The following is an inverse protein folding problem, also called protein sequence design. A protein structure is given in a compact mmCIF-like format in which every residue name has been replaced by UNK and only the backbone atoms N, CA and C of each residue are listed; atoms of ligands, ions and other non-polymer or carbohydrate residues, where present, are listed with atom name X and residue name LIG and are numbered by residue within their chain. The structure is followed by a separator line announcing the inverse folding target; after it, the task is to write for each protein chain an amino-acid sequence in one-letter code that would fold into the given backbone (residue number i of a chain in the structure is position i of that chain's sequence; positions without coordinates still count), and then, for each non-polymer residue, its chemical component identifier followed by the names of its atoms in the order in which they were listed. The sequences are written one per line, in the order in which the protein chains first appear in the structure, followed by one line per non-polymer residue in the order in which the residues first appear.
data_IF_960738291868
#
_entry.id   IF_960738291868
#
_cell.length_a   1.000
_cell.length_b   1.000
_cell.length_c   1.000
_cell.angle_alpha   90.00
_cell.angle_beta   90.00
_cell.angle_gamma   90.00
#
_symmetry.space_group_name_H-M   'P 1'
#
loop_
_entity.id
_entity.type
_entity.pdbx_description
1 polymer ?
#
# COMPACT_ATOMS: atom_id res chain seq x y z
N UNK A 1 -0.55 12.75 -79.83
CA UNK A 1 -1.54 11.60 -78.52
C UNK A 1 -0.42 12.05 -77.25
N UNK A 2 -0.88 12.16 -76.31
CA UNK A 2 -0.46 13.65 -75.48
C UNK A 2 0.56 13.61 -74.17
N UNK A 3 1.22 14.54 -74.19
CA UNK A 3 2.47 14.90 -73.44
C UNK A 3 2.03 15.09 -72.11
N UNK A 4 2.08 13.92 -71.00
CA UNK A 4 1.58 13.96 -69.46
C UNK A 4 1.35 15.87 -69.20
N UNK A 5 0.42 16.13 -69.09
CA UNK A 5 0.62 17.69 -67.82
C UNK A 5 1.11 17.33 -66.83
N UNK A 6 2.09 18.33 -66.04
CA UNK A 6 2.67 18.41 -64.57
C UNK A 6 1.21 18.85 -63.98
N UNK A 7 1.24 17.34 -63.16
CA UNK A 7 0.42 18.47 -62.01
C UNK A 7 1.66 18.53 -61.03
N UNK A 8 1.79 19.76 -60.30
CA UNK A 8 2.41 19.92 -59.31
C UNK A 8 1.68 20.12 -58.33
N UNK A 9 1.76 18.71 -57.98
CA UNK A 9 0.79 18.78 -56.40
C UNK A 9 1.69 19.60 -55.64
N UNK A 10 0.94 20.35 -54.96
CA UNK A 10 0.89 21.37 -54.00
C UNK A 10 1.81 20.60 -52.52
N UNK A 11 3.06 20.59 -51.95
CA UNK A 11 3.06 20.14 -50.79
C UNK A 11 2.55 21.09 -49.78
N UNK A 12 1.61 20.25 -49.26
CA UNK A 12 1.24 21.09 -48.11
C UNK A 12 1.84 21.26 -46.88
N UNK A 13 2.85 22.21 -46.87
CA UNK A 13 3.45 22.24 -45.58
C UNK A 13 2.24 23.08 -44.20
N UNK A 14 1.95 22.01 -43.12
CA UNK A 14 1.51 22.38 -42.09
C UNK A 14 2.04 22.85 -41.33
N UNK A 15 2.37 24.28 -41.54
CA UNK A 15 3.41 24.98 -40.39
C UNK A 15 2.38 24.75 -39.18
N UNK A 16 2.41 24.14 -37.95
CA UNK A 16 1.77 24.74 -36.94
C UNK A 16 2.92 25.30 -36.14
N UNK A 17 2.37 26.63 -36.56
CA UNK A 17 2.71 28.18 -35.90
C UNK A 17 2.07 28.23 -34.50
N UNK A 18 2.49 27.24 -33.26
CA UNK A 18 2.08 27.85 -32.09
C UNK A 18 2.85 28.83 -31.94
N UNK A 19 2.36 30.18 -32.26
CA UNK A 19 2.44 31.42 -31.55
C UNK A 19 1.96 32.15 -30.29
N UNK A 20 0.94 30.69 -30.27
CA UNK A 20 0.25 31.46 -28.63
C UNK A 20 0.96 31.74 -27.64
N UNK A 21 1.46 33.28 -27.34
CA UNK A 21 2.65 34.11 -26.61
C UNK A 21 1.96 33.48 -25.03
N UNK A 22 0.76 33.33 -24.63
CA UNK A 22 0.35 32.65 -23.30
C UNK A 22 0.58 30.96 -23.43
N UNK A 23 0.88 30.68 -24.57
CA UNK A 23 0.93 29.12 -24.05
C UNK A 23 2.80 29.15 -23.88
N UNK A 24 3.59 29.82 -24.49
CA UNK A 24 5.05 29.58 -24.01
C UNK A 24 5.56 30.51 -22.74
N UNK A 25 4.44 31.26 -22.47
CA UNK A 25 4.34 31.92 -20.92
C UNK A 25 4.36 30.97 -20.27
N UNK A 26 3.10 30.14 -20.21
CA UNK A 26 2.80 29.24 -19.42
C UNK A 26 3.48 27.59 -19.35
N UNK A 27 3.87 27.49 -20.40
CA UNK A 27 5.27 26.59 -20.42
C UNK A 27 6.42 26.72 -19.82
N UNK A 28 6.89 28.36 -19.86
CA UNK A 28 7.67 28.35 -19.55
C UNK A 28 7.89 28.72 -17.77
N UNK A 29 6.63 29.16 -17.29
CA UNK A 29 6.45 29.33 -16.03
C UNK A 29 6.33 27.56 -15.09
N UNK A 30 5.93 26.85 -15.74
CA UNK A 30 6.22 25.30 -15.81
C UNK A 30 7.25 25.07 -15.22
N UNK A 31 8.21 25.33 -16.52
CA UNK A 31 8.95 24.95 -17.03
C UNK A 31 10.14 25.80 -15.75
N UNK A 32 10.38 26.70 -15.74
CA UNK A 32 10.90 27.21 -14.17
C UNK A 32 10.26 26.37 -13.05
N UNK A 33 8.97 26.51 -12.44
CA UNK A 33 9.05 25.77 -11.36
C UNK A 33 9.24 24.25 -11.13
N UNK A 34 9.15 23.58 -12.54
CA UNK A 34 10.20 21.96 -12.64
C UNK A 34 11.25 22.21 -12.08
N UNK A 35 12.26 23.63 -12.83
CA UNK A 35 13.38 23.49 -12.70
C UNK A 35 14.03 23.33 -11.28
N UNK A 36 13.27 24.75 -10.67
CA UNK A 36 13.36 25.24 -8.92
C UNK A 36 13.10 24.00 -8.42
N UNK A 37 12.31 23.06 -8.42
CA UNK A 37 11.68 21.52 -7.96
C UNK A 37 12.99 20.77 -8.63
N UNK A 38 13.46 20.45 -9.56
CA UNK A 38 14.92 19.24 -9.83
C UNK A 38 16.04 20.14 -9.44
N UNK A 39 16.36 21.30 -8.79
CA UNK A 39 17.17 21.79 -8.66
C UNK A 39 17.45 21.32 -6.91
N UNK A 40 16.33 21.30 -6.30
CA UNK A 40 16.07 21.10 -5.46
C UNK A 40 16.60 19.48 -4.49
N UNK A 41 15.51 18.41 -6.10
CA UNK A 41 16.01 17.40 -5.79
C UNK A 41 17.84 17.07 -6.61
N UNK A 42 17.89 17.83 -7.20
CA UNK A 42 19.02 17.10 -7.45
C UNK A 42 20.28 17.49 -6.42
N UNK A 43 19.81 18.91 -5.34
CA UNK A 43 21.13 19.10 -4.11
C UNK A 43 20.81 17.89 -3.15
N UNK A 44 19.66 17.04 -2.72
CA UNK A 44 19.44 16.24 -2.18
C UNK A 44 20.11 14.91 -2.69
N UNK A 45 19.59 14.54 -3.81
CA UNK A 45 20.78 13.55 -4.38
C UNK A 45 22.06 13.67 -4.28
N UNK A 46 22.40 14.65 -4.89
CA UNK A 46 24.31 15.26 -4.49
C UNK A 46 24.89 14.98 -3.35
N UNK A 47 23.67 15.46 -2.03
CA UNK A 47 23.93 15.18 -1.00
C UNK A 47 23.72 13.69 -0.26
N UNK A 48 23.37 12.85 -1.34
CA UNK A 48 23.06 11.22 -1.19
C UNK A 48 24.07 10.42 -1.59
N UNK A 49 24.55 11.44 -2.93
CA UNK A 49 25.24 10.48 -3.85
C UNK A 49 26.70 11.01 -2.95
N UNK A 50 26.89 11.92 -2.87
CA UNK A 50 28.22 12.30 -1.61
C UNK A 50 28.53 11.09 -0.48
N UNK A 51 27.67 10.14 -0.14
CA UNK A 51 27.23 9.30 0.54
C UNK A 51 27.41 7.97 0.44
N UNK A 52 27.75 8.03 -1.01
CA UNK A 52 27.70 6.46 -1.64
C UNK A 52 26.89 6.28 -2.56
N UNK A 53 26.48 6.41 -4.35
CA UNK A 53 25.20 6.23 -4.92
C UNK A 53 25.02 5.12 -4.89
N UNK A 54 25.78 3.56 -4.91
CA UNK A 54 25.27 2.28 -5.11
C UNK A 54 24.50 1.98 -3.60
N UNK A 55 24.54 2.89 -2.67
CA UNK A 55 23.85 2.04 -1.47
C UNK A 55 22.76 2.47 -1.11
N UNK A 56 22.34 3.78 -1.89
CA UNK A 56 21.27 4.73 -1.43
C UNK A 56 20.05 3.92 -1.78
N UNK A 57 19.57 3.63 -3.10
CA UNK A 57 18.87 2.69 -3.49
C UNK A 57 18.21 1.11 -2.59
N UNK A 58 19.07 0.22 -1.94
CA UNK A 58 18.29 -0.75 -1.04
C UNK A 58 18.15 0.24 0.11
N UNK A 59 19.27 1.26 0.49
CA UNK A 59 19.01 1.40 2.05
C UNK A 59 17.66 2.27 2.19
N UNK A 60 17.04 3.47 1.00
CA UNK A 60 15.68 3.66 0.77
C UNK A 60 14.63 2.95 1.09
N UNK A 61 14.68 1.87 -0.20
CA UNK A 61 14.10 0.83 0.19
C UNK A 61 13.52 0.20 1.52
N UNK A 62 14.98 0.04 2.30
CA UNK A 62 14.33 -0.37 3.25
C UNK A 62 14.10 0.47 4.48
N UNK A 63 14.44 1.72 4.06
CA UNK A 63 14.06 2.63 5.19
C UNK A 63 12.39 2.66 4.90
N UNK A 64 12.10 2.81 3.58
CA UNK A 64 10.61 2.65 3.53
C UNK A 64 9.74 1.65 3.85
N UNK A 65 10.75 0.18 4.03
CA UNK A 65 9.79 -0.96 4.63
C UNK A 65 9.67 -1.09 6.03
N UNK A 66 11.21 -0.53 6.85
CA UNK A 66 10.80 -0.24 8.11
C UNK A 66 9.88 0.33 8.51
N UNK A 67 9.42 1.88 7.93
CA UNK A 67 8.60 3.26 8.27
C UNK A 67 7.08 2.04 8.32
N UNK A 68 6.61 1.40 6.91
CA UNK A 68 5.69 0.75 6.65
C UNK A 68 5.21 -0.18 7.66
N UNK A 69 5.78 -1.16 7.80
CA UNK A 69 5.86 -2.18 8.53
C UNK A 69 5.29 -1.57 10.40
N UNK A 70 6.36 -0.39 10.90
CA UNK A 70 6.35 0.12 11.77
C UNK A 70 4.95 1.10 12.20
N UNK A 71 4.60 1.52 11.18
CA UNK A 71 3.18 2.52 11.46
C UNK A 71 2.24 1.80 11.19
N UNK A 72 2.18 0.45 10.78
CA UNK A 72 1.39 -0.85 10.90
C UNK A 72 1.43 -1.23 11.81
N UNK A 73 2.33 -1.63 12.56
CA UNK A 73 2.46 -2.30 14.10
C UNK A 73 1.82 -1.57 14.91
N UNK A 74 2.24 -0.04 14.77
CA UNK A 74 1.73 1.00 16.42
C UNK A 74 -0.16 1.00 16.05
N UNK A 75 -0.43 1.38 14.62
CA UNK A 75 -1.58 1.76 14.30
C UNK A 75 -2.55 0.33 14.84
N UNK A 76 -1.65 -0.95 14.60
CA UNK A 76 -2.67 -2.42 15.26
C UNK A 76 -2.47 -2.40 16.57
N UNK A 77 -1.79 -2.17 17.34
CA UNK A 77 -1.45 -2.06 18.84
C UNK A 77 -2.21 -1.19 18.95
N UNK A 78 -2.52 0.49 18.50
CA UNK A 78 -4.05 1.26 18.77
C UNK A 78 -5.49 0.76 18.51
N UNK A 79 -5.48 -0.37 17.91
CA UNK A 79 -6.93 -1.00 17.40
C UNK A 79 -6.56 -2.41 18.39
N UNK A 80 -5.70 -2.79 18.75
CA UNK A 80 -5.85 -4.11 19.43
C UNK A 80 -5.43 -4.21 20.58
N UNK A 81 -5.00 -3.30 21.35
CA UNK A 81 -4.36 -3.08 22.49
C UNK A 81 -3.60 -3.50 22.97
N UNK A 82 -3.00 -4.97 22.03
CA UNK A 82 -1.67 -5.62 21.92
C UNK A 82 -0.54 -4.45 21.92
N UNK A 83 0.57 -4.91 22.83
CA UNK A 83 1.84 -4.00 22.61
C UNK A 83 2.53 -4.34 21.25
N UNK A 84 3.47 -3.69 20.55
CA UNK A 84 4.14 -3.24 19.44
C UNK A 84 4.75 -4.63 19.29
N UNK A 85 6.06 -5.28 20.06
CA UNK A 85 6.48 -5.78 20.22
C UNK A 85 5.48 -7.70 20.12
N UNK A 86 4.82 -7.73 20.84
CA UNK A 86 4.03 -8.99 20.92
C UNK A 86 3.43 -9.41 19.12
N UNK A 87 2.74 -7.87 19.20
CA UNK A 87 2.34 -7.98 17.31
C UNK A 87 3.26 -8.29 16.46
N UNK A 88 4.77 -7.54 16.93
CA UNK A 88 5.72 -7.95 15.90
C UNK A 88 6.18 -9.36 15.84
N UNK A 89 6.22 -10.03 16.99
CA UNK A 89 6.54 -11.50 17.04
C UNK A 89 5.48 -12.07 16.59
N UNK A 90 3.78 -12.12 16.75
CA UNK A 90 2.85 -12.44 15.85
C UNK A 90 2.62 -12.21 14.54
N UNK A 91 3.27 -11.64 13.77
CA UNK A 91 3.45 -10.96 12.69
C UNK A 91 4.81 -11.98 12.15
N UNK A 92 5.45 -11.95 12.82
CA UNK A 92 6.40 -13.25 12.35
C UNK A 92 5.87 -14.44 12.10
N UNK A 93 5.40 -14.86 13.58
CA UNK A 93 5.27 -16.37 13.30
C UNK A 93 3.79 -16.87 12.22
N UNK A 94 3.04 -15.69 11.79
CA UNK A 94 2.01 -15.74 11.40
C UNK A 94 2.93 -15.84 10.16
N UNK A 95 3.66 -15.41 9.28
CA UNK A 95 4.77 -15.83 8.62
C UNK A 95 5.02 -16.73 8.00
N UNK A 96 5.60 -17.19 9.03
CA UNK A 96 6.26 -18.80 8.83
C UNK A 96 5.41 -19.56 8.47
N UNK A 97 3.94 -19.26 8.98
CA UNK A 97 2.67 -19.98 8.53
C UNK A 97 2.08 -19.76 7.52
N UNK A 98 2.55 -19.16 6.59
CA UNK A 98 1.56 -18.41 5.34
C UNK A 98 1.14 -17.46 5.63
N UNK A 99 0.26 -17.06 6.82
CA UNK A 99 -0.55 -15.85 7.05
C UNK A 99 -0.35 -14.32 7.18
N UNK A 100 -1.23 -13.81 6.72
CA UNK A 100 0.02 -12.38 7.48
C UNK A 100 -0.75 -11.83 8.50
N UNK A 101 -0.05 -10.42 8.52
CA UNK A 101 -0.28 -9.51 9.62
C UNK A 101 -1.52 -9.05 9.81
N UNK A 102 -2.25 -8.56 9.39
CA UNK A 102 -3.63 -8.30 8.51
C UNK A 102 -4.91 -9.36 8.98
N UNK A 103 -3.71 -11.06 8.86
CA UNK A 103 -5.09 -12.32 9.30
C UNK A 103 -4.68 -12.21 11.05
N UNK A 104 -3.67 -11.83 11.65
CA UNK A 104 -3.58 -11.73 13.11
C UNK A 104 -4.24 -10.01 13.70
N UNK A 105 -4.38 -9.37 12.73
CA UNK A 105 -5.06 -8.34 13.19
C UNK A 105 -6.46 -8.45 13.06
N UNK A 106 -7.24 -9.41 12.00
CA UNK A 106 -8.24 -9.77 12.06
C UNK A 106 -8.95 -10.59 13.18
N UNK A 107 -7.88 -11.39 13.40
CA UNK A 107 -8.51 -12.57 14.21
C UNK A 107 -8.57 -12.27 15.62
N UNK A 108 -7.53 -10.90 16.06
CA UNK A 108 -7.53 -10.43 17.27
C UNK A 108 -8.72 -9.75 17.43
N UNK A 109 -8.77 -8.79 16.68
CA UNK A 109 -10.37 -7.62 16.79
C UNK A 109 -11.69 -8.73 16.47
N UNK A 110 -11.32 -9.60 15.62
CA UNK A 110 -12.85 -10.78 15.99
C UNK A 110 -12.42 -11.37 17.86
N UNK A 111 -11.50 -11.80 18.35
CA UNK A 111 -11.68 -12.15 19.53
C UNK A 111 -12.08 -11.08 20.78
N UNK A 112 -11.34 -9.93 20.38
CA UNK A 112 -12.06 -9.21 21.30
C UNK A 112 -13.62 -8.88 21.69
N UNK A 113 -14.10 -8.75 20.02
CA UNK A 113 -15.42 -9.21 19.50
C UNK A 113 -16.38 -10.19 20.67
N UNK A 114 -15.75 -11.12 20.40
CA UNK A 114 -16.95 -12.06 21.09
C UNK A 114 -16.33 -12.28 22.37
N UNK A 115 -15.33 -11.94 23.18
CA UNK A 115 -14.80 -11.96 24.68
C UNK A 115 -16.03 -10.36 25.03
N UNK A 116 -15.77 -9.63 24.72
CA UNK A 116 -16.68 -8.60 25.09
C UNK A 116 -18.21 -8.61 25.07
N UNK A 117 -19.08 -9.95 23.75
CA UNK A 117 -20.11 -10.31 23.44
C UNK A 117 -20.60 -11.09 24.84
N UNK A 118 -19.48 -11.92 25.30
CA UNK A 118 -19.73 -12.80 26.03
C UNK A 118 -20.00 -12.32 27.33
N UNK A 119 -19.21 -11.26 27.92
CA UNK A 119 -19.09 -10.41 28.83
C UNK A 119 -20.15 -9.40 28.54
N UNK A 120 -21.16 -9.37 27.50
CA UNK A 120 -21.89 -8.27 27.71
C UNK A 120 -22.92 -9.37 27.70
N UNK A 121 -22.97 -10.52 28.12
CA UNK A 121 -24.07 -11.45 28.38
C UNK A 121 -24.20 -12.13 26.96
N UNK A 122 -24.13 -12.10 25.57
CA UNK A 122 -24.66 -12.69 24.37
C UNK A 122 -23.71 -14.36 24.94
N UNK A 123 -25.11 -15.21 24.45
CA UNK A 123 -25.34 -16.50 24.97
C UNK A 123 -24.25 -17.07 23.27
N UNK A 124 -23.81 -16.94 22.11
CA UNK A 124 -23.66 -17.12 20.96
C UNK A 124 -21.87 -16.89 21.53
N UNK A 125 -21.65 -16.08 22.10
CA UNK A 125 -20.17 -15.56 22.13
C UNK A 125 -19.49 -16.31 22.94
N UNK A 126 -20.10 -16.46 24.69
CA UNK A 126 -20.17 -17.32 25.84
C UNK A 126 -19.84 -18.67 25.23
N UNK A 127 -20.89 -19.44 24.48
CA UNK A 127 -20.81 -20.70 23.41
C UNK A 127 -19.01 -20.83 22.92
N UNK A 128 -19.03 -19.86 22.25
CA UNK A 128 -18.10 -19.95 21.32
C UNK A 128 -16.43 -20.00 22.30
N UNK A 129 -16.46 -19.49 23.50
CA UNK A 129 -15.49 -19.31 24.52
C UNK A 129 -15.33 -20.46 25.26
N UNK A 130 -16.58 -21.15 25.57
CA UNK A 130 -16.99 -22.52 26.03
C UNK A 130 -16.68 -23.48 25.35
N UNK A 131 -16.67 -23.62 23.43
CA UNK A 131 -15.93 -24.53 22.82
C UNK A 131 -14.24 -24.73 23.20
N UNK A 132 -13.40 -23.83 23.39
CA UNK A 132 -12.17 -23.78 23.98
C UNK A 132 -12.21 -23.64 25.46
N UNK A 133 -12.87 -24.00 26.52
CA UNK A 133 -12.88 -24.33 28.08
C UNK A 133 -12.72 -23.15 28.31
N UNK A 134 -13.35 -22.03 27.89
CA UNK A 134 -12.71 -20.36 28.59
C UNK A 134 -14.02 -19.78 29.01
N UNK A 135 -13.74 -18.59 29.76
CA UNK A 135 -14.96 -17.59 30.08
C UNK A 135 -14.70 -16.51 30.02
N UNK A 136 -15.71 -15.47 29.50
CA UNK A 136 -15.32 -14.29 29.57
C UNK A 136 -14.47 -13.46 30.62
N UNK A 137 -15.06 -14.12 31.76
CA UNK A 137 -14.27 -13.46 32.92
C UNK A 137 -12.67 -13.58 33.55
N UNK A 138 -12.37 -14.74 33.05
CA UNK A 138 -11.02 -15.88 32.66
C UNK A 138 -10.56 -14.87 31.67
N UNK A 139 -10.91 -14.00 30.71
CA UNK A 139 -10.07 -13.62 29.44
C UNK A 139 -10.17 -11.83 29.92
N UNK A 140 -11.23 -11.54 30.29
CA UNK A 140 -10.98 -9.75 30.55
C UNK A 140 -9.97 -9.46 31.85
N UNK A 141 -9.83 -10.69 32.57
CA UNK A 141 -8.34 -10.56 33.49
C UNK A 141 -7.18 -10.40 32.71
N UNK A 142 -6.93 -10.42 31.86
CA UNK A 142 -5.75 -10.61 30.84
C UNK A 142 -5.83 -9.39 29.87
N UNK A 143 -4.55 -9.39 29.93
CA UNK A 143 -4.41 -8.49 28.55
C UNK A 143 -4.66 -8.99 27.06
N UNK A 144 -5.03 -8.39 25.91
CA UNK A 144 -5.23 -8.40 24.83
C UNK A 144 -4.01 -9.75 24.50
N UNK A 145 -2.94 -9.67 24.53
CA UNK A 145 -1.96 -10.49 23.49
C UNK A 145 -1.88 -11.82 24.65
N UNK A 146 -1.99 -11.75 25.95
CA UNK A 146 -2.42 -13.00 26.70
C UNK A 146 -3.39 -13.72 26.65
N UNK A 147 -4.88 -13.16 26.12
CA UNK A 147 -5.55 -13.43 25.64
C UNK A 147 -6.01 -14.80 24.11
N UNK A 148 -5.26 -13.71 23.29
CA UNK A 148 -4.78 -14.48 22.11
C UNK A 148 -3.82 -15.62 22.97
N UNK A 149 -2.65 -15.87 23.46
CA UNK A 149 -1.83 -16.91 23.59
C UNK A 149 -2.42 -18.00 24.49
N UNK A 150 -3.41 -17.75 25.56
CA UNK A 150 -3.73 -18.63 25.94
C UNK A 150 -5.00 -19.62 25.34
N UNK A 151 -6.00 -18.51 24.59
CA UNK A 151 -6.93 -19.32 23.21
C UNK A 151 -6.27 -20.07 22.64
N UNK A 152 -5.33 -19.71 21.61
CA UNK A 152 -4.24 -20.64 20.77
C UNK A 152 -4.13 -21.90 21.50
N UNK A 153 -3.37 -21.75 22.64
CA UNK A 153 -3.41 -23.06 23.46
C UNK A 153 -4.11 -23.76 23.28
N UNK A 154 -5.55 -23.21 24.19
CA UNK A 154 -6.37 -24.13 23.95
C UNK A 154 -7.15 -24.63 22.59
N UNK A 155 -7.05 -23.97 22.10
CA UNK A 155 -7.50 -24.95 20.43
C UNK A 155 -6.17 -25.54 20.21
N UNK A 156 -5.11 -25.55 20.57
CA UNK A 156 -4.12 -27.02 20.18
C UNK A 156 -4.30 -28.15 20.86
N UNK A 157 -4.98 -28.12 22.22
CA UNK A 157 -5.51 -29.41 22.61
C UNK A 157 -6.43 -29.62 21.86
N UNK A 158 -7.66 -29.12 21.48
CA UNK A 158 -8.62 -30.04 20.74
C UNK A 158 -7.73 -30.91 19.72
N UNK A 159 -7.88 -32.31 19.69
CA UNK A 159 -7.40 -33.44 18.99
C UNK A 159 -8.03 -33.17 17.53
N UNK A 160 -9.41 -32.60 17.45
CA UNK A 160 -10.12 -33.31 16.45
C UNK A 160 -9.95 -32.52 14.95
N UNK A 161 -9.04 -32.13 14.46
CA UNK A 161 -9.44 -30.93 13.23
C UNK A 161 -10.09 -30.34 12.88
N UNK A 162 -10.88 -31.14 12.94
CA UNK A 162 -12.33 -29.94 12.05
C UNK A 162 -12.84 -29.29 13.89
N UNK A 163 -13.58 -29.93 14.54
CA UNK A 163 -13.74 -29.37 15.85
C UNK A 163 -12.83 -28.15 16.42
N UNK A 164 -11.48 -27.99 16.14
CA UNK A 164 -10.10 -27.38 16.06
C UNK A 164 -10.73 -26.14 15.48
N UNK A 165 -10.68 -26.42 14.03
CA UNK A 165 -11.37 -24.84 12.81
C UNK A 165 -12.40 -24.63 13.39
N UNK A 166 -13.59 -25.26 13.30
CA UNK A 166 -14.96 -24.52 14.34
C UNK A 166 -14.36 -23.70 15.34
N UNK A 167 -14.17 -24.08 16.57
CA UNK A 167 -13.48 -23.69 17.59
C UNK A 167 -12.76 -22.07 17.03
N UNK A 168 -11.75 -22.27 16.38
CA UNK A 168 -11.14 -21.34 15.71
C UNK A 168 -11.87 -20.28 15.13
N UNK A 169 -13.22 -20.68 14.10
CA UNK A 169 -13.64 -19.65 13.75
C UNK A 169 -14.53 -18.70 14.43
N UNK A 170 -15.09 -19.60 15.83
CA UNK A 170 -16.14 -18.99 16.50
C UNK A 170 -15.24 -17.80 17.42
N UNK A 171 -14.59 -18.11 17.68
CA UNK A 171 -13.56 -17.47 18.37
C UNK A 171 -13.23 -15.85 17.61
N UNK A 172 -12.35 -16.48 16.69
CA UNK A 172 -11.17 -15.24 15.66
C UNK A 172 -11.54 -15.34 14.61
N UNK A 173 -13.21 -15.72 14.05
CA UNK A 173 -13.82 -15.20 12.70
C UNK A 173 -12.90 -16.32 11.70
N UNK A 174 -13.38 -15.44 10.42
CA UNK A 174 -12.45 -16.36 9.10
C UNK A 174 -11.32 -16.74 9.47
N UNK A 175 -10.37 -15.59 9.76
CA UNK A 175 -8.76 -15.54 10.03
C UNK A 175 -8.49 -16.72 10.92
N UNK A 176 -9.62 -16.96 12.16
CA UNK A 176 -9.22 -17.88 12.93
C UNK A 176 -8.19 -19.38 12.37
N UNK A 177 -9.15 -20.25 10.99
CA UNK A 177 -8.37 -21.01 9.99
C UNK A 177 -7.05 -20.42 10.09
N UNK A 178 -6.98 -19.79 9.07
CA UNK A 178 -5.62 -19.10 8.84
C UNK A 178 -4.50 -19.43 9.63
N UNK A 179 -4.93 -18.84 10.90
CA UNK A 179 -3.88 -18.67 11.97
C UNK A 179 -3.62 -19.80 12.43
N UNK A 180 -4.46 -21.19 12.42
CA UNK A 180 -4.13 -21.92 13.34
C UNK A 180 -2.46 -23.07 12.75
N UNK A 181 -2.26 -23.24 11.95
CA UNK A 181 -0.95 -23.31 11.63
C UNK A 181 0.48 -22.60 12.59
N UNK A 182 -0.11 -21.15 12.29
CA UNK A 182 0.79 -20.40 13.72
C UNK A 182 0.67 -20.90 15.27
N UNK A 183 -0.27 -21.60 15.90
CA UNK A 183 -0.44 -21.73 16.75
C UNK A 183 0.07 -22.49 17.67
N UNK A 184 0.43 -23.77 16.27
CA UNK A 184 0.78 -25.10 17.06
C UNK A 184 2.65 -24.95 17.12
N UNK A 185 3.20 -23.65 16.64
CA UNK A 185 4.88 -23.83 16.63
C UNK A 185 5.06 -22.06 17.56
N UNK A 186 3.67 -21.79 18.31
CA UNK A 186 3.74 -20.24 18.17
C UNK A 186 4.88 -19.83 19.19
N UNK A 187 5.02 -20.61 20.38
CA UNK A 187 6.43 -20.42 21.89
C UNK A 187 7.49 -20.36 20.97
N UNK A 188 8.15 -21.14 19.80
CA UNK A 188 9.29 -21.06 19.26
C UNK A 188 9.33 -19.98 18.24
N UNK A 189 8.61 -19.78 17.68
CA UNK A 189 8.43 -19.24 16.62
C UNK A 189 8.79 -16.87 17.20
N UNK A 190 7.99 -16.42 18.57
CA UNK A 190 8.21 -16.12 19.07
C UNK A 190 9.48 -15.66 19.80
N UNK A 191 10.18 -17.42 20.51
CA UNK A 191 11.26 -17.22 21.18
C UNK A 191 12.69 -17.05 19.54
N UNK A 192 12.55 -17.68 18.58
CA UNK A 192 13.20 -16.97 17.45
C UNK A 192 13.34 -15.78 16.97
N UNK A 193 11.76 -15.04 16.97
CA UNK A 193 12.00 -13.57 16.58
C UNK A 193 12.47 -12.75 17.66
N UNK A 194 12.56 -12.82 18.77
CA UNK A 194 13.59 -12.67 19.75
C UNK A 194 14.85 -12.75 19.44
N UNK A 195 15.39 -13.99 19.79
CA UNK A 195 16.80 -14.44 19.40
C UNK A 195 17.63 -14.03 18.20
N UNK A 196 16.48 -13.57 16.72
CA UNK A 196 16.98 -13.15 15.61
C UNK A 196 17.29 -11.38 15.48
N UNK A 197 16.21 -10.89 16.96
CA UNK A 197 16.38 -9.23 16.80
C UNK A 197 15.44 -8.75 15.98
N UNK A 198 14.56 -9.64 15.21
CA UNK A 198 13.42 -9.27 14.12
C UNK A 198 12.54 -8.79 15.16
N UNK A 199 12.05 -8.38 16.63
CA UNK A 199 11.18 -8.06 17.04
C UNK A 199 11.20 -6.45 17.20
N UNK A 200 10.09 -6.10 17.05
CA UNK A 200 10.21 -4.51 16.80
C UNK A 200 9.81 -3.69 18.23
N UNK A 201 10.44 -2.64 18.53
CA UNK A 201 9.87 -2.00 19.71
C UNK A 201 8.65 -0.82 19.53
N UNK A 202 7.94 -0.77 20.75
CA UNK A 202 6.89 0.48 20.61
C UNK A 202 8.15 1.39 20.34
N UNK A 203 9.12 1.91 20.79
CA UNK A 203 9.59 3.23 20.35
C UNK A 203 10.29 2.71 18.95
N UNK A 204 10.33 2.22 18.36
CA UNK A 204 11.11 1.53 17.30
C UNK A 204 9.82 2.03 15.95
N UNK A 205 8.52 1.17 16.40
CA UNK A 205 7.76 1.46 16.23
C UNK A 205 6.84 2.89 15.60
N UNK A 206 6.86 4.03 16.94
CA UNK A 206 6.45 5.04 16.69
C UNK A 206 7.10 5.60 16.09
N UNK A 207 8.61 5.76 15.70
CA UNK A 207 9.29 6.56 14.90
C UNK A 207 9.42 5.99 13.66
N UNK A 208 9.22 4.96 13.01
CA UNK A 208 8.60 4.60 11.81
C UNK A 208 7.07 5.03 11.32
N UNK A 209 6.36 4.93 12.35
CA UNK A 209 5.06 5.53 12.01
C UNK A 209 5.27 6.92 11.58
N UNK A 210 6.28 7.68 12.83
CA UNK A 210 6.37 9.83 11.96
C UNK A 210 6.65 9.75 11.14
N UNK A 211 7.95 8.75 10.57
CA UNK A 211 8.58 8.99 9.58
C UNK A 211 7.61 8.55 7.78
N UNK A 212 6.97 7.40 8.19
CA UNK A 212 5.96 7.07 6.86
C UNK A 212 5.05 8.12 6.56
N UNK A 213 4.56 8.83 7.78
CA UNK A 213 3.63 10.10 7.98
C UNK A 213 4.23 11.17 7.47
N UNK A 214 5.27 11.38 7.28
CA UNK A 214 6.21 12.84 6.93
C UNK A 214 6.76 12.47 5.80
N UNK A 215 6.80 11.00 5.22
CA UNK A 215 7.12 10.46 3.61
C UNK A 215 5.61 10.44 2.75
N UNK A 216 4.66 10.46 3.06
CA UNK A 216 2.95 10.27 2.78
C UNK A 216 2.68 11.96 3.03
N UNK A 217 3.58 12.14 3.62
CA UNK A 217 2.59 14.26 3.20
C UNK A 217 3.72 14.87 2.63
N UNK A 218 5.10 14.32 2.17
CA UNK A 218 5.79 14.92 0.88
C UNK A 218 5.02 14.18 -0.08
N UNK A 219 5.15 13.29 -0.29
CA UNK A 219 4.16 12.64 -2.22
C UNK A 219 2.97 13.11 -2.16
N UNK A 220 2.29 13.43 -0.70
CA UNK A 220 0.79 13.98 -1.08
C UNK A 220 1.15 15.78 -1.91
N UNK A 221 2.16 16.39 -1.42
CA UNK A 221 2.59 17.44 -1.26
C UNK A 221 2.89 17.59 -3.45
N UNK A 222 4.20 16.26 -3.49
CA UNK A 222 4.49 15.79 -4.46
C UNK A 222 3.24 15.56 -5.69
N UNK A 223 1.99 14.81 -5.47
CA UNK A 223 1.14 14.79 -6.38
C UNK A 223 0.27 16.04 -5.97
N UNK A 224 -0.13 16.69 -5.51
CA UNK A 224 -0.66 18.26 -5.33
C UNK A 224 0.10 18.48 -6.74
N UNK A 225 1.62 18.60 -6.70
CA UNK A 225 1.51 19.74 -7.85
C UNK A 225 1.76 19.44 -9.07
N UNK A 226 1.86 18.08 -9.53
CA UNK A 226 1.65 16.98 -10.45
C UNK A 226 0.00 17.33 -10.99
N UNK A 227 -0.75 17.32 -10.08
CA UNK A 227 -2.48 17.12 -10.36
C UNK A 227 -2.63 18.95 -10.77
N UNK A 228 -2.08 20.19 -10.11
CA UNK A 228 -1.53 21.34 -10.63
C UNK A 228 -1.15 21.80 -11.73
N UNK A 229 -0.15 21.14 -11.68
CA UNK A 229 0.61 21.52 -13.12
C UNK A 229 -0.20 20.55 -14.45
N UNK A 230 -0.52 19.28 -13.88
CA UNK A 230 -2.12 18.86 -15.07
C UNK A 230 -2.99 19.10 -15.28
N UNK A 231 -3.26 20.00 -14.35
CA UNK A 231 -4.74 20.52 -14.68
C UNK A 231 -4.44 21.91 -15.75
N UNK A 232 -3.46 22.28 -15.08
CA UNK A 232 -2.85 23.92 -15.86
C UNK A 232 -2.32 23.32 -17.36
N UNK A 233 -1.79 22.32 -17.72
CA UNK A 233 -1.52 21.84 -18.58
C UNK A 233 -2.93 20.95 -19.78
N UNK A 234 -3.93 20.55 -19.21
CA UNK A 234 -5.11 19.57 -19.42
C UNK A 234 -5.91 20.69 -20.70
N UNK A 235 -5.82 21.92 -21.00
CA UNK A 235 -6.73 22.51 -21.88
C UNK A 235 -5.14 22.49 -23.21
N UNK A 236 -4.31 22.70 -23.22
CA UNK A 236 -3.14 22.56 -24.19
C UNK A 236 -3.25 20.89 -24.59
N UNK A 237 -3.03 20.12 -23.21
CA UNK A 237 -2.97 18.90 -24.26
C UNK A 237 -4.74 18.36 -25.08
N UNK A 238 -5.08 18.67 -24.53
CA UNK A 238 -6.75 19.00 -25.07
C UNK A 238 -6.63 19.46 -26.82
N UNK A 239 -6.30 20.74 -26.61
CA UNK A 239 -5.67 20.74 -27.70
C UNK A 239 -5.20 20.21 -29.14
N UNK A 240 -4.44 19.72 -28.34
CA UNK A 240 -3.20 19.04 -29.13
C UNK A 240 -3.45 17.74 -29.58
N UNK A 241 -4.44 17.27 -28.65
CA UNK A 241 -5.00 15.76 -29.47
C UNK A 241 -6.43 15.90 -29.61
N UNK A 242 -7.26 17.23 -29.96
CA UNK A 242 -8.26 17.53 -30.93
C UNK A 242 -7.36 17.70 -32.12
N UNK A 243 -6.35 18.42 -32.59
CA UNK A 243 -5.82 18.83 -33.11
C UNK A 243 -5.18 17.22 -34.19
N UNK A 244 -4.74 16.36 -33.63
CA UNK A 244 -3.98 15.08 -33.82
C UNK A 244 -5.55 14.59 -34.46
N UNK A 245 -6.31 14.50 -33.89
CA UNK A 245 -7.50 13.64 -34.03
C UNK A 245 -7.92 14.13 -35.47
N UNK A 246 -8.17 15.17 -35.53
CA UNK A 246 -8.54 16.45 -36.69
C UNK A 246 -7.25 15.87 -37.85
N UNK A 247 -6.16 16.14 -38.03
CA UNK A 247 -5.48 15.94 -38.96
C UNK A 247 -5.10 14.03 -39.22
N UNK A 248 -5.82 13.00 -38.54
CA UNK A 248 -5.87 11.87 -38.59
C UNK A 248 -7.31 11.51 -39.51
N UNK A 249 -8.06 12.20 -38.64
CA UNK A 249 -9.61 12.46 -39.80
C UNK A 249 -9.62 13.03 -41.36
N UNK A 250 -8.24 13.93 -41.51
CA UNK A 250 -8.53 15.01 -42.67
C UNK A 250 -7.76 13.89 -43.40
N UNK A 251 -6.24 13.42 -42.89
CA UNK A 251 -5.59 12.36 -43.66
C UNK A 251 -6.35 10.71 -44.26
N UNK A 252 -7.17 10.22 -43.21
CA UNK A 252 -8.25 9.24 -43.71
C UNK A 252 -9.23 9.70 -45.03
N UNK A 253 -9.97 10.92 -45.09
CA UNK A 253 -10.88 11.37 -46.00
C UNK A 253 -10.05 11.76 -47.31
N UNK A 254 -9.10 11.85 -47.12
CA UNK A 254 -7.98 12.43 -48.32
C UNK A 254 -7.81 11.26 -48.93
N UNK A 255 -7.03 9.91 -47.98
CA UNK A 255 -6.99 8.80 -48.10
C UNK A 255 -8.36 8.29 -49.46
N UNK A 256 -9.22 8.24 -48.71
CA UNK A 256 -10.77 7.61 -49.28
C UNK A 256 -11.02 8.50 -50.49
N UNK A 257 -10.77 10.18 -51.14
CA UNK A 257 -11.41 10.67 -52.05
C UNK A 257 -9.95 9.85 -53.11
N UNK A 258 -8.60 9.75 -52.83
CA UNK A 258 -7.93 9.73 -53.81
C UNK A 258 -7.13 8.52 -53.99
N UNK A 259 -8.32 7.58 -53.65
CA UNK A 259 -8.10 6.16 -53.87
C UNK A 259 -7.65 5.33 -55.31
N UNK A 260 -7.99 6.30 -56.60
CA UNK A 260 -8.09 6.45 -57.73
C UNK A 260 -6.20 6.90 -58.55
N UNK A 261 -5.49 7.06 -57.24
CA UNK A 261 -4.69 7.82 -57.56
C UNK A 261 -2.94 7.24 -56.73
N UNK A 262 -3.37 6.44 -56.02
CA UNK A 262 -2.29 5.16 -54.89
C UNK A 262 -2.50 3.72 -55.78
#
# INVERSE_FOLDING_TARGET
MPSASGIRAGAAFIELSVNDSRLIKGLQAASRKLQSFGAGLRNIGTRMMAVGAGIVTPLLASAKSFATMGDQLDKMSARTGMSVESLSELGYAAQLSGAGLEDVETGVRNMQRTIAGAAAGSESAAEALAAVGLSAEQLMALSPDQQFMVIGKRLNEIRDPAQRAAAAMEVFGRSGTTLLPMMEGLAEARAEAKRLGVVMSTEDARAAATFNDALDRMWASLRSLVVTVGAALSPLLTEIADKIVSLVGSFRDWLAENKGCI
#
